data_IF_290351805346
#
_entry.id   IF_290351805346
#
_cell.length_a   1.000
_cell.length_b   1.000
_cell.length_c   1.000
_cell.angle_alpha   90.00
_cell.angle_beta   90.00
_cell.angle_gamma   90.00
#
_symmetry.space_group_name_H-M   'P 1'
#
loop_
_entity.id
_entity.type
_entity.pdbx_description
1 polymer ?
#
# COMPACT_ATOMS: atom_id res chain seq x y z
N UNK A 1 7.05 -4.47 35.52
CA UNK A 1 8.21 -5.61 36.68
C UNK A 1 8.47 -5.06 38.43
N UNK A 2 8.19 -6.02 39.00
CA UNK A 2 8.55 -5.08 40.55
C UNK A 2 9.89 -5.01 40.37
N UNK A 3 10.36 -4.26 41.24
CA UNK A 3 11.61 -3.61 41.19
C UNK A 3 12.05 -4.68 42.16
N UNK A 4 13.46 -4.73 41.86
CA UNK A 4 14.47 -5.96 42.51
C UNK A 4 14.43 -5.40 44.21
N UNK A 5 13.92 -4.80 44.79
CA UNK A 5 14.02 -4.39 45.76
C UNK A 5 12.73 -5.16 46.77
N UNK A 6 10.91 -5.15 45.71
CA UNK A 6 9.95 -5.48 46.00
C UNK A 6 10.32 -6.63 45.41
N UNK A 7 10.55 -7.39 44.55
CA UNK A 7 11.49 -8.83 44.54
C UNK A 7 12.06 -9.67 45.62
N UNK A 8 12.70 -8.96 46.39
CA UNK A 8 13.38 -9.67 47.47
C UNK A 8 12.41 -9.25 48.94
N UNK A 9 12.04 -7.88 49.05
CA UNK A 9 11.04 -8.09 50.03
C UNK A 9 9.94 -9.24 50.10
N UNK A 10 9.55 -9.50 48.91
CA UNK A 10 8.74 -10.60 48.85
C UNK A 10 9.23 -12.30 49.51
N UNK A 11 10.61 -12.12 48.40
CA UNK A 11 10.97 -13.22 48.72
C UNK A 11 11.43 -13.32 50.27
N UNK A 12 11.71 -12.71 51.27
CA UNK A 12 11.67 -12.85 52.75
C UNK A 12 10.11 -12.76 53.53
N UNK A 13 9.11 -13.28 52.82
CA UNK A 13 7.81 -13.10 53.15
C UNK A 13 7.71 -14.46 54.18
N UNK A 14 7.26 -15.04 55.18
CA UNK A 14 6.39 -16.48 55.35
C UNK A 14 6.02 -16.94 54.32
N UNK A 15 5.68 -18.26 54.39
CA UNK A 15 5.17 -18.80 53.58
C UNK A 15 3.56 -18.76 52.76
N UNK A 16 2.85 -18.59 54.31
CA UNK A 16 1.43 -18.35 54.94
C UNK A 16 1.14 -16.80 54.10
N UNK A 17 1.98 -15.60 54.00
CA UNK A 17 1.61 -14.32 53.54
C UNK A 17 1.90 -14.52 51.94
N UNK A 18 2.69 -15.28 51.34
CA UNK A 18 3.56 -15.19 49.86
C UNK A 18 2.42 -15.67 49.28
N UNK A 19 1.57 -17.16 49.95
CA UNK A 19 0.40 -17.60 49.71
C UNK A 19 -1.28 -16.62 49.12
N UNK A 20 -0.98 -15.84 49.77
CA UNK A 20 -2.10 -14.51 50.29
C UNK A 20 -1.44 -13.67 48.97
N UNK A 21 0.18 -13.07 48.80
CA UNK A 21 0.22 -12.08 48.06
C UNK A 21 0.41 -12.53 46.95
N UNK A 22 0.10 -13.76 46.34
CA UNK A 22 1.16 -14.57 44.93
C UNK A 22 -0.68 -13.95 44.24
N UNK A 23 -1.51 -14.46 44.30
CA UNK A 23 -2.97 -14.07 43.33
C UNK A 23 -3.41 -12.55 43.40
N UNK A 24 -2.59 -11.56 44.18
CA UNK A 24 -2.60 -10.43 44.31
C UNK A 24 -1.31 -9.71 42.86
N UNK A 25 -0.27 -10.32 43.13
CA UNK A 25 1.02 -9.87 42.03
C UNK A 25 0.39 -10.18 40.66
N UNK A 26 -0.42 -11.58 40.47
CA UNK A 26 -0.37 -12.15 39.38
C UNK A 26 -1.59 -11.27 38.83
N UNK A 27 -2.29 -10.88 39.48
CA UNK A 27 -3.57 -10.18 39.17
C UNK A 27 -3.22 -8.91 38.68
N UNK A 28 -2.07 -7.97 39.64
CA UNK A 28 -1.38 -6.59 39.10
C UNK A 28 -0.92 -6.87 38.01
N UNK A 29 0.22 -7.94 37.84
CA UNK A 29 1.15 -8.15 36.71
C UNK A 29 0.02 -8.46 35.36
N UNK A 30 -0.94 -9.44 35.32
CA UNK A 30 -2.15 -9.25 34.43
C UNK A 30 -2.89 -8.00 33.98
N UNK A 31 -2.81 -7.39 34.97
CA UNK A 31 -3.60 -6.33 34.38
C UNK A 31 -2.65 -5.02 33.68
N UNK A 32 -1.50 -5.01 34.30
CA UNK A 32 -0.69 -4.26 33.63
C UNK A 32 -0.30 -4.73 32.14
N UNK A 33 -0.10 -6.09 32.17
CA UNK A 33 0.05 -6.40 30.95
C UNK A 33 -0.93 -6.22 29.94
N UNK A 34 -2.35 -6.25 30.22
CA UNK A 34 -3.60 -5.92 29.19
C UNK A 34 -3.25 -4.19 28.83
N UNK A 35 -2.51 -3.62 29.90
CA UNK A 35 -3.11 -2.11 30.04
C UNK A 35 -1.69 -1.65 29.14
N UNK A 36 -0.50 -2.38 29.13
CA UNK A 36 0.36 -1.97 28.08
C UNK A 36 0.25 -2.28 26.66
N UNK A 37 -0.49 -3.73 26.37
CA UNK A 37 -1.03 -3.92 25.38
C UNK A 37 -1.84 -3.09 24.66
N UNK A 38 -2.71 -2.59 25.62
CA UNK A 38 -3.46 -1.32 25.03
C UNK A 38 -3.28 -0.15 24.61
N UNK A 39 -2.54 0.16 25.72
CA UNK A 39 -1.41 1.40 25.12
C UNK A 39 -0.47 1.09 24.08
N UNK A 40 -0.04 0.28 23.39
CA UNK A 40 0.55 -0.52 22.37
C UNK A 40 -0.22 -0.48 21.09
N UNK A 41 -1.66 -1.04 21.51
CA UNK A 41 -2.59 -0.84 20.11
C UNK A 41 -2.63 0.91 19.93
N UNK A 42 -3.16 1.39 20.71
CA UNK A 42 -3.68 2.73 20.37
C UNK A 42 -2.26 3.83 19.71
N UNK A 43 -1.25 3.79 20.29
CA UNK A 43 0.09 3.75 19.35
C UNK A 43 0.18 3.65 17.86
N UNK A 44 -0.08 2.43 17.37
CA UNK A 44 -0.48 1.87 16.32
C UNK A 44 -1.10 2.07 15.14
N UNK A 45 -2.61 2.20 16.17
CA UNK A 45 -3.83 3.06 15.87
C UNK A 45 -3.42 4.66 15.27
N UNK A 46 -2.59 4.88 16.15
CA UNK A 46 -2.36 6.64 15.93
C UNK A 46 -1.40 6.97 14.98
N UNK A 47 -0.29 5.97 14.47
CA UNK A 47 0.48 5.63 13.50
C UNK A 47 -0.06 5.55 12.30
N UNK A 48 -0.45 4.52 11.90
CA UNK A 48 -1.98 4.18 11.28
C UNK A 48 -2.56 5.32 10.55
N UNK A 49 -3.42 6.61 11.52
CA UNK A 49 -4.06 7.23 11.40
C UNK A 49 -3.31 8.84 10.47
N UNK A 50 -2.34 8.97 11.06
CA UNK A 50 -0.79 9.90 10.76
C UNK A 50 -0.63 9.45 8.97
N UNK A 51 -0.53 8.42 8.45
CA UNK A 51 0.08 8.09 8.00
C UNK A 51 -1.08 7.79 6.78
N UNK A 52 -2.06 7.55 6.55
CA UNK A 52 -3.50 7.36 6.19
C UNK A 52 -3.54 9.20 5.66
N UNK A 53 -3.75 9.69 6.85
CA UNK A 53 -3.83 11.19 6.66
C UNK A 53 -3.16 12.17 5.33
N UNK A 54 -1.54 11.47 5.25
CA UNK A 54 -0.65 11.65 4.27
C UNK A 54 -1.13 11.36 3.02
N UNK A 55 -1.69 10.21 3.23
CA UNK A 55 -2.09 9.59 1.72
C UNK A 55 -3.12 9.77 1.00
N UNK A 56 -3.38 10.63 1.81
CA UNK A 56 -5.43 11.36 1.14
C UNK A 56 -4.90 11.84 -0.51
N UNK A 57 -3.71 12.46 -0.83
CA UNK A 57 -3.17 12.58 -1.80
C UNK A 57 -2.68 11.74 -2.63
N UNK A 58 -2.48 11.46 -4.06
CA UNK A 58 -1.80 10.84 -4.90
C UNK A 58 -0.46 10.91 -4.45
N UNK A 59 0.30 12.34 -4.39
CA UNK A 59 1.47 12.63 -4.53
C UNK A 59 1.84 12.70 -3.32
N UNK A 60 1.20 12.48 -2.09
CA UNK A 60 1.43 12.08 -0.37
C UNK A 60 1.53 10.32 -0.62
N UNK A 61 1.09 9.73 -1.17
CA UNK A 61 0.76 7.98 -1.10
C UNK A 61 2.16 7.76 -2.22
N UNK A 62 2.60 8.52 -3.13
CA UNK A 62 3.92 7.75 -3.67
C UNK A 62 5.12 8.35 -2.93
N UNK A 63 4.92 9.44 -1.85
CA UNK A 63 5.96 9.80 -1.11
C UNK A 63 6.15 8.56 -0.21
N UNK A 64 4.92 7.96 0.26
CA UNK A 64 5.16 7.25 1.90
C UNK A 64 5.19 5.67 0.94
N UNK A 65 4.82 5.24 -0.36
CA UNK A 65 4.90 4.21 -1.07
C UNK A 65 6.51 4.08 -1.21
N UNK A 66 7.37 4.60 -1.91
CA UNK A 66 8.58 4.91 -1.98
C UNK A 66 9.41 4.04 -1.39
N UNK A 67 9.87 4.19 0.24
CA UNK A 67 10.40 3.12 0.75
C UNK A 67 10.16 1.71 0.86
N UNK A 68 8.98 1.57 -0.06
CA UNK A 68 8.22 0.13 0.38
C UNK A 68 8.79 -0.59 -1.58
N UNK A 69 8.40 0.36 -2.67
CA UNK A 69 9.04 -0.02 -4.07
C UNK A 69 10.37 0.11 -3.77
N UNK A 70 10.98 0.99 -3.74
CA UNK A 70 12.38 1.00 -3.84
C UNK A 70 13.46 1.63 -2.55
N UNK A 71 13.59 0.35 -2.07
CA UNK A 71 13.93 0.82 -0.49
C UNK A 71 15.93 0.86 -0.40
N UNK A 72 16.51 0.48 -1.37
CA UNK A 72 17.48 1.20 -1.70
C UNK A 72 18.03 2.61 -1.97
N UNK A 73 16.88 3.30 -2.65
CA UNK A 73 17.37 4.78 -3.21
C UNK A 73 16.28 5.59 -2.62
N UNK A 74 16.80 6.90 -2.26
CA UNK A 74 16.20 7.69 -0.80
C UNK A 74 14.69 8.29 -2.32
N UNK A 75 13.61 8.61 -1.75
CA UNK A 75 12.74 9.80 -2.45
C UNK A 75 13.23 10.54 -3.15
N UNK A 76 13.59 11.25 -4.61
CA UNK A 76 13.64 12.61 -5.00
C UNK A 76 12.34 12.94 -5.56
N UNK A 77 12.22 14.49 -4.46
CA UNK A 77 11.09 14.77 -5.05
C UNK A 77 11.07 15.84 -6.59
N UNK A 78 10.61 15.90 -6.90
CA UNK A 78 10.18 16.52 -8.65
C UNK A 78 8.95 17.50 -8.93
N UNK A 79 8.57 18.73 -9.05
CA UNK A 79 7.26 19.25 -9.80
C UNK A 79 6.79 18.49 -10.77
N UNK A 80 7.01 17.89 -11.79
CA UNK A 80 6.74 16.75 -12.74
C UNK A 80 6.64 15.55 -11.83
N UNK A 81 6.25 15.40 -11.04
CA UNK A 81 5.48 14.35 -9.94
C UNK A 81 4.39 14.68 -9.74
N UNK A 82 4.16 15.79 -8.69
CA UNK A 82 3.19 17.03 -8.23
C UNK A 82 2.00 17.10 -9.46
N UNK A 83 2.58 17.30 -10.75
CA UNK A 83 1.91 17.89 -11.69
C UNK A 83 1.15 16.02 -12.62
N UNK A 84 1.63 15.28 -12.44
CA UNK A 84 1.32 13.94 -12.91
C UNK A 84 0.44 13.45 -11.77
N UNK A 85 0.53 13.73 -10.85
CA UNK A 85 -0.15 12.85 -10.08
C UNK A 85 -1.41 13.67 -9.14
N UNK A 86 -1.38 15.08 -9.86
CA UNK A 86 -2.76 16.27 -9.47
C UNK A 86 -3.36 15.78 -10.78
N UNK A 87 -3.11 15.48 -11.98
CA UNK A 87 -3.84 15.02 -12.97
C UNK A 87 -4.36 13.63 -13.12
N UNK A 88 -3.83 12.71 -12.87
CA UNK A 88 -4.25 11.19 -12.43
C UNK A 88 -4.90 11.33 -11.51
N UNK A 89 -5.08 11.97 -10.20
CA UNK A 89 -6.26 12.27 -8.95
C UNK A 89 -7.24 13.33 -9.74
N UNK A 90 -7.10 13.89 -10.73
CA UNK A 90 -8.56 15.05 -11.16
C UNK A 90 -9.34 13.98 -12.58
N UNK A 91 -8.53 12.52 -12.85
CA UNK A 91 -9.02 11.38 -13.93
C UNK A 91 -9.86 10.83 -12.31
N UNK A 92 -9.58 10.47 -11.13
CA UNK A 92 -10.17 9.68 -10.47
C UNK A 92 -11.38 10.47 -9.61
N UNK A 93 -11.12 11.71 -10.31
CA UNK A 93 -12.83 12.86 -9.88
C UNK A 93 -13.17 12.75 -10.35
N UNK A 94 -13.16 11.87 -11.89
CA UNK A 94 -14.04 12.27 -13.14
C UNK A 94 -13.95 13.57 -13.74
N UNK A 95 -13.27 14.66 -13.19
CA UNK A 95 -12.68 15.48 -14.10
C UNK A 95 -12.04 15.76 -15.77
N UNK A 96 -11.26 14.50 -15.73
CA UNK A 96 -10.40 14.50 -16.31
C UNK A 96 -11.05 13.11 -17.07
N UNK A 97 -11.20 12.80 -18.30
CA UNK A 97 -12.04 11.29 -19.00
C UNK A 97 -10.91 10.62 -19.80
N UNK A 98 -9.83 11.56 -20.15
CA UNK A 98 -8.74 11.38 -21.47
C UNK A 98 -7.51 12.11 -21.05
N UNK A 99 -6.19 11.47 -20.33
CA UNK A 99 -5.14 12.18 -19.98
C UNK A 99 -3.81 11.37 -21.20
N UNK A 100 -3.23 12.23 -21.84
CA UNK A 100 -2.11 11.78 -22.58
C UNK A 100 -1.26 12.23 -21.75
N UNK A 101 0.29 11.91 -21.31
CA UNK A 101 1.42 12.23 -20.78
C UNK A 101 2.72 11.92 -21.51
N UNK A 102 3.24 12.86 -21.60
CA UNK A 102 4.63 13.25 -22.37
C UNK A 102 5.61 13.41 -21.89
N UNK A 103 6.74 12.61 -21.60
CA UNK A 103 7.65 13.09 -20.12
C UNK A 103 8.89 12.22 -20.94
N UNK A 104 10.23 12.42 -20.65
CA UNK A 104 11.11 12.05 -20.72
C UNK A 104 11.41 10.38 -20.04
N UNK A 105 12.25 9.74 -20.44
CA UNK A 105 12.37 8.35 -20.02
C UNK A 105 13.03 8.70 -18.46
N UNK A 106 13.05 7.74 -18.03
CA UNK A 106 13.19 7.86 -16.21
C UNK A 106 12.77 8.91 -15.09
N UNK A 107 11.80 9.42 -15.81
CA UNK A 107 10.75 10.48 -15.54
C UNK A 107 9.37 9.85 -14.38
N UNK A 108 9.77 8.49 -14.14
CA UNK A 108 8.61 7.85 -12.88
C UNK A 108 7.78 7.47 -13.78
N UNK A 109 6.98 7.62 -14.77
CA UNK A 109 6.11 7.66 -15.53
C UNK A 109 4.90 6.53 -15.41
N UNK A 110 5.70 5.84 -15.70
CA UNK A 110 5.42 3.88 -15.89
C UNK A 110 5.10 3.61 -14.69
N UNK A 111 5.93 3.98 -13.36
CA UNK A 111 5.78 3.89 -11.45
C UNK A 111 4.73 4.95 -11.26
N UNK A 112 4.49 5.96 -11.68
CA UNK A 112 3.03 6.86 -10.77
C UNK A 112 1.76 6.31 -11.71
N UNK A 113 1.56 6.00 -12.93
CA UNK A 113 0.37 5.79 -13.98
C UNK A 113 0.13 4.21 -13.61
N UNK A 114 1.31 3.06 -13.77
CA UNK A 114 0.65 2.50 -14.28
C UNK A 114 0.91 1.02 -12.43
N UNK A 115 1.84 1.63 -11.92
CA UNK A 115 1.83 0.83 -10.28
C UNK A 115 1.22 1.72 -9.18
N UNK A 116 1.92 3.32 -8.86
CA UNK A 116 1.22 3.76 -7.64
C UNK A 116 -0.08 4.50 -7.39
N UNK A 117 -0.84 5.13 -8.48
CA UNK A 117 -2.28 5.89 -9.02
C UNK A 117 -3.33 4.21 -8.95
N UNK A 118 -3.14 2.97 -9.48
CA UNK A 118 -3.95 2.15 -9.04
C UNK A 118 -4.28 1.78 -7.92
N UNK A 119 -3.06 1.56 -7.11
CA UNK A 119 -2.73 1.22 -5.74
C UNK A 119 -3.52 2.31 -4.43
N UNK A 120 -3.40 3.46 -5.30
CA UNK A 120 -3.82 4.29 -4.53
C UNK A 120 -5.42 5.00 -4.55
N UNK A 121 -5.55 4.44 -5.69
CA UNK A 121 -7.53 4.31 -6.39
C UNK A 121 -7.77 3.09 -5.31
N UNK A 122 -7.32 2.05 -5.37
CA UNK A 122 -7.88 0.91 -4.31
C UNK A 122 -8.19 1.11 -2.86
N UNK A 123 -7.15 1.92 -2.27
CA UNK A 123 -7.09 1.83 -0.99
C UNK A 123 -7.10 3.14 -0.07
N UNK A 124 -6.13 3.90 -0.22
CA UNK A 124 -6.54 5.34 -0.35
C UNK A 124 -7.89 5.97 -0.25
N UNK A 125 -7.90 6.47 -1.73
CA UNK A 125 -9.27 6.88 -2.50
C UNK A 125 -10.30 6.28 -2.12
N UNK A 126 -10.18 4.86 -1.67
CA UNK A 126 -11.19 3.99 -1.41
C UNK A 126 -12.35 3.62 -2.63
N UNK A 127 -11.73 3.37 -3.62
CA UNK A 127 -12.06 2.23 -4.72
C UNK A 127 -11.76 1.21 -5.38
N UNK A 128 -12.18 0.51 -3.97
CA UNK A 128 -11.51 -0.92 -4.40
C UNK A 128 -11.98 -1.66 -5.58
N UNK A 129 -13.23 -1.56 -6.34
CA UNK A 129 -13.95 -2.40 -7.10
C UNK A 129 -13.46 -1.69 -8.30
N UNK A 130 -12.28 -0.95 -8.49
CA UNK A 130 -12.48 -0.30 -10.01
C UNK A 130 -11.29 -1.75 -10.87
N UNK A 131 -11.60 -1.37 -11.61
CA UNK A 131 -10.94 -2.58 -12.67
C UNK A 131 -9.98 -1.70 -13.79
N UNK A 132 -8.61 -2.45 -13.69
CA UNK A 132 -7.72 -2.32 -14.56
C UNK A 132 -7.37 -3.45 -15.63
N UNK A 133 -7.55 -2.53 -17.05
CA UNK A 133 -7.01 -3.00 -18.36
C UNK A 133 -5.84 -2.04 -18.52
N UNK A 134 -4.62 -2.93 -18.52
CA UNK A 134 -3.33 -2.26 -19.04
C UNK A 134 -2.06 -3.37 -19.50
N UNK A 135 -1.72 -1.87 -20.72
CA UNK A 135 -0.93 -2.62 -21.78
C UNK A 135 0.39 -1.55 -21.69
N UNK A 136 0.97 -2.44 -22.79
CA UNK A 136 2.14 -1.94 -22.90
C UNK A 136 2.47 -2.44 -24.38
N UNK A 137 3.70 -2.12 -25.31
CA UNK A 137 4.29 -2.55 -26.33
C UNK A 137 4.82 -3.81 -26.15
N UNK A 138 5.59 -3.96 -25.40
CA UNK A 138 5.93 -5.47 -24.84
C UNK A 138 5.19 -6.09 -23.78
N UNK A 139 4.83 -7.18 -23.55
CA UNK A 139 4.10 -7.91 -22.63
C UNK A 139 4.86 -7.94 -21.07
N UNK A 140 6.29 -7.62 -21.22
CA UNK A 140 7.36 -8.34 -20.16
C UNK A 140 7.04 -7.14 -19.13
N UNK A 141 7.01 -5.32 -19.80
CA UNK A 141 6.87 -4.21 -19.44
C UNK A 141 5.37 -4.50 -18.62
N UNK A 142 4.24 -4.78 -19.02
CA UNK A 142 2.95 -4.61 -18.61
C UNK A 142 3.26 -5.17 -17.37
N UNK A 143 3.24 -6.60 -17.50
CA UNK A 143 4.15 -7.78 -16.41
C UNK A 143 4.27 -7.21 -15.38
N UNK A 144 5.98 -6.59 -15.43
CA UNK A 144 6.62 -5.80 -14.60
C UNK A 144 5.82 -4.78 -13.87
N UNK A 145 5.01 -4.01 -14.15
CA UNK A 145 4.60 -3.20 -13.59
C UNK A 145 3.03 -3.41 -12.82
N UNK A 146 2.51 -4.58 -13.14
CA UNK A 146 1.55 -5.43 -12.50
C UNK A 146 2.14 -6.17 -11.00
N UNK A 147 3.19 -6.81 -11.72
CA UNK A 147 3.97 -7.70 -10.36
C UNK A 147 4.35 -6.50 -9.40
N UNK A 148 4.98 -5.12 -9.91
CA UNK A 148 5.37 -3.96 -8.96
C UNK A 148 3.77 -3.57 -7.97
N UNK A 149 2.57 -3.35 -8.47
CA UNK A 149 1.64 -3.49 -8.28
C UNK A 149 1.03 -4.09 -7.27
N UNK A 150 1.10 -5.50 -7.31
CA UNK A 150 0.61 -6.64 -6.65
C UNK A 150 1.84 -6.66 -5.56
N UNK A 151 2.90 -6.77 -5.52
CA UNK A 151 3.70 -6.55 -4.02
C UNK A 151 3.47 -5.10 -3.27
N UNK A 152 3.18 -4.49 -4.21
CA UNK A 152 2.50 -3.07 -2.75
C UNK A 152 1.59 -3.25 -2.11
N UNK A 153 0.42 -3.80 -3.12
CA UNK A 153 -0.70 -4.03 -2.66
C UNK A 153 -0.63 -5.52 -1.01
N UNK A 154 0.18 -6.39 -1.68
CA UNK A 154 0.32 -7.38 -0.81
C UNK A 154 1.43 -6.62 0.53
N UNK A 155 2.38 -6.01 0.35
CA UNK A 155 3.53 -5.46 1.75
C UNK A 155 2.57 -5.71 2.95
N UNK A 156 3.34 -5.98 3.94
CA UNK A 156 2.83 -5.49 4.80
C UNK A 156 2.43 -4.03 5.19
N UNK A 157 3.06 -3.28 5.09
CA UNK A 157 3.00 -1.82 4.81
C UNK A 157 1.74 -0.92 4.96
N UNK A 158 1.20 -1.82 3.48
CA UNK A 158 -0.08 -1.10 2.87
C UNK A 158 -1.00 -2.06 3.02
N UNK A 159 -1.20 -3.96 3.72
CA UNK A 159 -1.90 -4.60 4.39
C UNK A 159 -2.37 -4.05 6.07
N UNK A 160 -1.21 -3.01 6.89
CA UNK A 160 -1.66 -2.67 7.78
C UNK A 160 -2.66 -1.51 7.79
N UNK A 161 -2.08 -0.50 6.60
CA UNK A 161 -3.18 0.48 6.25
C UNK A 161 -4.13 0.28 5.35
N UNK A 162 -4.64 -0.27 4.99
CA UNK A 162 -6.01 -0.84 3.95
C UNK A 162 -6.61 -2.03 3.82
N UNK A 163 -5.33 -2.73 4.64
CA UNK A 163 -6.12 -4.62 4.09
C UNK A 163 -7.37 -4.95 4.71
N UNK A 164 -8.16 -3.68 5.56
CA UNK A 164 -9.68 -4.27 5.79
C UNK A 164 -10.38 -4.18 4.36
N UNK A 165 -9.97 -3.12 3.79
CA UNK A 165 -10.91 -2.72 2.09
C UNK A 165 -10.17 -3.18 0.90
N UNK A 166 -8.93 -3.99 1.18
CA UNK A 166 -8.05 -4.37 -0.11
C UNK A 166 -7.39 -5.65 0.34
N UNK A 167 -7.53 -6.77 -0.15
CA UNK A 167 -7.10 -8.15 -0.29
C UNK A 167 -7.08 -8.70 -1.23
N UNK A 168 -5.51 -9.40 -1.54
CA UNK A 168 -5.71 -10.05 -2.63
C UNK A 168 -6.22 -11.19 -3.02
N UNK A 169 -7.38 -12.08 -3.85
CA UNK A 169 -8.04 -13.41 -3.98
C UNK A 169 -7.65 -13.84 -4.67
N UNK A 170 -6.73 -13.49 -5.97
CA UNK A 170 -6.19 -13.85 -6.79
C UNK A 170 -5.07 -13.35 -7.21
N UNK A 171 -3.78 -14.31 -7.31
CA UNK A 171 -2.58 -13.55 -7.19
C UNK A 171 -1.64 -14.05 -8.71
N UNK A 172 -2.37 -13.80 -9.77
CA UNK A 172 -1.21 -14.37 -10.85
C UNK A 172 -0.11 -13.15 -11.57
N UNK A 173 0.34 -13.38 -12.31
CA UNK A 173 1.65 -13.02 -12.73
C UNK A 173 1.08 -11.74 -13.88
N UNK A 174 0.34 -11.92 -15.15
CA UNK A 174 -0.61 -10.95 -15.67
C UNK A 174 -2.00 -10.36 -15.29
N UNK A 175 -2.29 -11.15 -14.28
CA UNK A 175 -4.06 -10.81 -13.33
C UNK A 175 -3.99 -11.54 -12.15
N UNK A 176 -4.67 -10.31 -11.30
CA UNK A 176 -4.55 -10.25 -10.02
C UNK A 176 -6.23 -9.79 -9.64
N UNK A 177 -6.65 -10.14 -8.59
CA UNK A 177 -8.17 -9.57 -8.27
C UNK A 177 -7.93 -9.11 -6.56
N UNK A 178 -8.82 -8.40 -6.13
CA UNK A 178 -9.17 -8.13 -4.61
C UNK A 178 -10.58 -8.71 -4.53
N UNK A 179 -10.49 -8.41 -2.98
CA UNK A 179 -11.61 -8.77 -2.18
C UNK A 179 -12.77 -8.07 -2.27
N UNK A 180 -13.37 -6.93 -2.78
CA UNK A 180 -13.92 -5.76 -3.65
C UNK A 180 -14.39 -6.17 -5.15
N UNK A 181 -14.02 -7.21 -5.44
CA UNK A 181 -14.30 -7.12 -6.95
C UNK A 181 -13.28 -6.68 -7.88
N UNK A 182 -12.60 -5.88 -7.52
CA UNK A 182 -11.14 -4.92 -8.47
C UNK A 182 -10.68 -5.66 -8.99
N UNK A 183 -10.07 -5.66 -10.28
CA UNK A 183 -8.72 -6.69 -10.80
C UNK A 183 -8.10 -5.88 -11.76
N UNK A 184 -7.13 -5.87 -11.66
CA UNK A 184 -5.94 -6.17 -12.68
C UNK A 184 -5.92 -7.35 -13.90
N UNK A 185 -5.76 -6.50 -15.24
CA UNK A 185 -5.09 -7.28 -16.44
C UNK A 185 -4.28 -6.64 -16.97
N UNK A 186 -3.03 -7.56 -16.94
CA UNK A 186 -2.02 -6.90 -17.91
C UNK A 186 -2.31 -7.80 -19.28
N UNK A 187 -2.45 -7.12 -20.70
CA UNK A 187 -2.36 -7.53 -21.87
C UNK A 187 -1.35 -7.28 -23.28
N UNK A 188 -1.37 -7.48 -24.10
CA UNK A 188 -0.60 -6.97 -25.25
C UNK A 188 -1.28 -6.42 -25.86
N UNK A 189 -0.74 -5.18 -26.26
CA UNK A 189 -1.58 -3.86 -27.05
C UNK A 189 -2.21 -4.52 -27.78
N UNK A 190 -1.27 -5.70 -28.99
CA UNK A 190 -2.61 -5.99 -30.10
C UNK A 190 -3.96 -6.89 -29.59
N UNK A 191 -3.94 -6.89 -28.63
CA UNK A 191 -4.71 -8.06 -27.89
C UNK A 191 -5.57 -7.49 -26.66
N UNK A 192 -5.73 -6.02 -26.74
CA UNK A 192 -6.94 -5.02 -26.33
C UNK A 192 -8.39 -5.25 -26.64
N UNK A 193 -8.33 -5.89 -27.69
CA UNK A 193 -9.69 -6.40 -28.41
C UNK A 193 -11.01 -6.94 -27.51
N UNK A 194 -11.89 -6.52 -27.15
CA UNK A 194 -12.69 -7.20 -26.10
C UNK A 194 -12.48 -6.76 -24.88
N UNK A 195 -11.26 -6.50 -24.67
CA UNK A 195 -11.07 -6.10 -23.12
C UNK A 195 -11.89 -4.90 -22.95
N UNK A 196 -12.56 -4.71 -21.20
CA UNK A 196 -13.38 -3.79 -20.70
C UNK A 196 -12.72 -3.54 -18.91
N UNK A 197 -12.49 -2.37 -18.63
CA UNK A 197 -12.13 -2.01 -17.49
C UNK A 197 -12.81 -0.58 -17.44
N UNK A 198 -12.60 -0.66 -15.96
CA UNK A 198 -12.96 1.14 -15.79
C UNK A 198 -11.98 2.05 -16.29
N UNK A 199 -10.83 1.54 -15.94
CA UNK A 199 -9.79 2.31 -16.20
C UNK A 199 -8.69 2.17 -17.54
N UNK A 200 -8.26 2.12 -18.22
CA UNK A 200 -7.42 1.72 -19.72
C UNK A 200 -6.24 2.18 -19.58
N UNK A 201 -5.28 1.95 -19.15
CA UNK A 201 -3.84 2.42 -19.25
C UNK A 201 -2.79 1.62 -20.34
N UNK A 202 -2.57 2.54 -21.18
CA UNK A 202 -1.65 2.27 -22.25
C UNK A 202 -0.46 2.33 -22.03
N UNK A 203 0.85 2.53 -21.49
CA UNK A 203 1.94 2.85 -21.68
C UNK A 203 3.16 2.60 -22.35
N UNK A 204 3.65 3.53 -23.37
CA UNK A 204 4.38 3.52 -24.42
C UNK A 204 4.00 2.18 -25.67
N UNK A 205 2.67 2.17 -26.24
CA UNK A 205 2.10 1.64 -27.28
C UNK A 205 3.26 1.12 -28.40
N UNK A 206 3.89 1.82 -28.39
CA UNK A 206 4.71 1.61 -29.56
C UNK A 206 6.49 1.27 -29.64
N UNK A 207 7.33 0.50 -29.99
CA UNK A 207 8.78 0.39 -29.73
C UNK A 207 9.05 1.56 -30.36
N UNK A 208 10.50 1.95 -30.55
CA UNK A 208 11.18 3.09 -30.93
C UNK A 208 11.11 3.10 -32.07
N UNK A 209 11.37 1.37 -32.57
CA UNK A 209 11.96 1.10 -34.24
C UNK A 209 10.36 1.07 -35.04
N UNK A 210 9.22 0.89 -34.47
CA UNK A 210 8.05 0.66 -34.86
C UNK A 210 7.74 2.38 -35.04
N UNK A 211 7.99 3.43 -33.99
CA UNK A 211 7.80 4.86 -34.40
C UNK A 211 7.99 5.61 -35.20
N UNK A 212 9.46 5.02 -35.82
CA UNK A 212 10.33 5.70 -37.29
C UNK A 212 9.93 4.90 -38.82
N UNK A 213 8.49 4.17 -38.55
CA UNK A 213 8.09 3.12 -39.66
C UNK A 213 6.51 4.09 -39.70
#
# INVERSE_FOLDING_TARGET
MLSSSEVEAVLRLPRAEKEKLLPLLEARASARKVEAEAERRERFAASVAQVRARCTTLAGFVREAWPVLEPAAPYVHGWHIEAICAHLQAVSDGRITRLLINIPPGMMKSLLVSVLWPAWEWGPAGMPSLRYLTTSYSEDYAKRDARRMRDLVESEWYQALWGDAVRLTRSGEKSFSNTAQGWREAKPFASLTGGRGDRVIVDDPHSTEKAES
#
